data_IF_999038280677
#
_entry.id   IF_999038280677
#
_cell.length_a   1.000
_cell.length_b   1.000
_cell.length_c   1.000
_cell.angle_alpha   90.00
_cell.angle_beta   90.00
_cell.angle_gamma   90.00
#
_symmetry.space_group_name_H-M   'P 1'
#
loop_
_entity.id
_entity.type
_entity.pdbx_description
1 polymer ?
#
# COMPACT_ATOMS: atom_id res chain seq x y z
N UNK A 1 -0.34 -28.72 -13.22
CA UNK A 1 1.01 -29.07 -13.56
C UNK A 1 1.15 -29.93 -13.45
N UNK A 2 1.77 -30.10 -12.11
CA UNK A 2 2.27 -31.47 -11.77
C UNK A 2 1.63 -33.07 -11.87
N UNK A 3 0.64 -32.66 -12.22
CA UNK A 3 -0.52 -33.72 -12.63
C UNK A 3 -0.37 -34.24 -13.89
N UNK A 4 -0.17 -33.00 -14.64
CA UNK A 4 0.26 -33.06 -16.33
C UNK A 4 1.99 -33.84 -16.59
N UNK A 5 2.94 -33.02 -15.86
CA UNK A 5 3.87 -33.72 -15.82
C UNK A 5 3.82 -35.39 -15.29
N UNK A 6 3.82 -35.72 -14.74
CA UNK A 6 3.54 -37.10 -14.42
C UNK A 6 2.89 -37.90 -15.64
N UNK A 7 1.48 -37.47 -16.41
CA UNK A 7 1.18 -37.90 -17.35
C UNK A 7 1.66 -38.22 -19.06
N UNK A 8 2.52 -36.79 -18.79
CA UNK A 8 3.11 -36.95 -20.30
C UNK A 8 4.30 -37.28 -20.47
N UNK A 9 4.99 -38.07 -19.38
CA UNK A 9 6.21 -38.63 -18.72
C UNK A 9 7.56 -37.19 -19.10
N UNK A 10 7.30 -35.93 -19.39
CA UNK A 10 7.93 -34.89 -19.31
C UNK A 10 8.20 -34.26 -18.47
N UNK A 11 9.35 -34.02 -17.67
CA UNK A 11 9.96 -33.16 -16.38
C UNK A 11 9.53 -31.68 -16.63
N UNK A 12 8.60 -31.26 -16.44
CA UNK A 12 8.18 -29.83 -16.18
C UNK A 12 8.55 -29.25 -15.21
N UNK A 13 9.75 -27.70 -15.30
CA UNK A 13 10.12 -26.94 -14.31
C UNK A 13 9.39 -26.25 -13.88
N UNK A 14 8.98 -26.12 -12.08
CA UNK A 14 8.48 -25.29 -11.58
C UNK A 14 8.74 -24.55 -10.45
N UNK A 15 8.97 -22.88 -11.00
CA UNK A 15 9.76 -22.37 -9.99
C UNK A 15 8.27 -21.81 -9.56
N UNK A 16 8.08 -21.66 -8.36
CA UNK A 16 7.19 -21.22 -7.14
C UNK A 16 8.14 -19.99 -6.36
N UNK A 17 7.01 -18.96 -6.62
CA UNK A 17 7.34 -17.51 -5.71
C UNK A 17 6.61 -17.54 -4.90
N UNK A 18 7.40 -16.99 -3.30
CA UNK A 18 5.72 -16.91 -2.42
C UNK A 18 6.31 -16.15 -0.92
N UNK A 19 5.30 -15.78 -0.51
CA UNK A 19 6.08 -14.83 0.63
C UNK A 19 6.69 -16.32 1.74
N UNK A 20 7.03 -15.45 2.64
CA UNK A 20 7.86 -16.35 3.96
C UNK A 20 6.38 -17.29 4.40
N UNK A 21 6.63 -18.95 4.14
CA UNK A 21 5.81 -19.86 4.96
C UNK A 21 5.77 -20.33 6.28
N UNK A 22 4.57 -20.88 6.97
CA UNK A 22 5.30 -21.65 7.96
C UNK A 22 5.05 -23.00 8.10
N UNK A 23 4.59 -23.21 6.77
CA UNK A 23 4.21 -24.67 6.01
C UNK A 23 5.37 -25.04 4.52
N UNK A 24 6.20 -24.44 4.80
CA UNK A 24 7.40 -24.21 3.30
C UNK A 24 7.41 -25.92 2.76
N UNK A 25 7.31 -26.51 3.76
CA UNK A 25 8.22 -28.64 3.51
C UNK A 25 6.87 -29.05 3.00
N UNK A 26 5.47 -29.02 3.72
CA UNK A 26 4.29 -29.24 2.83
C UNK A 26 3.97 -28.94 1.54
N UNK A 27 4.64 -27.41 1.18
CA UNK A 27 3.90 -27.02 -0.14
C UNK A 27 5.17 -27.51 -1.54
N UNK A 28 6.32 -27.79 -1.02
CA UNK A 28 7.91 -27.91 -1.85
C UNK A 28 7.26 -29.36 -2.09
N UNK A 29 6.97 -30.55 -0.95
CA UNK A 29 6.35 -32.07 -0.98
C UNK A 29 5.72 -31.96 -2.23
N UNK A 30 4.58 -30.96 -2.29
CA UNK A 30 2.96 -30.96 -3.04
C UNK A 30 3.41 -30.32 -4.85
N UNK A 31 4.12 -29.48 -4.78
CA UNK A 31 5.31 -28.85 -5.87
C UNK A 31 6.12 -30.21 -6.11
N UNK A 32 6.48 -30.88 -5.79
CA UNK A 32 7.79 -32.02 -6.27
C UNK A 32 9.44 -31.19 -6.04
N UNK A 33 9.20 -30.11 -5.38
CA UNK A 33 11.03 -29.56 -4.79
C UNK A 33 11.54 -30.01 -3.82
N UNK A 34 12.94 -30.66 -4.04
CA UNK A 34 13.17 -31.09 -2.87
C UNK A 34 13.96 -30.20 -1.55
N UNK A 35 13.92 -31.06 -0.36
CA UNK A 35 14.41 -29.72 0.58
C UNK A 35 15.60 -28.84 0.50
N UNK A 36 16.79 -29.38 -0.51
CA UNK A 36 17.67 -28.58 -1.23
C UNK A 36 17.52 -27.64 -1.85
N UNK A 37 16.41 -27.57 -2.85
CA UNK A 37 15.91 -26.29 -3.64
C UNK A 37 14.33 -25.84 -3.43
N UNK A 38 14.32 -25.86 -1.85
CA UNK A 38 12.98 -25.13 -1.57
C UNK A 38 13.22 -23.97 -0.46
N UNK A 39 14.06 -22.93 -0.60
CA UNK A 39 14.41 -21.93 -0.27
C UNK A 39 12.96 -21.11 0.33
N UNK A 40 13.39 -21.00 2.16
CA UNK A 40 11.83 -20.39 2.92
C UNK A 40 12.57 -19.58 3.98
N UNK A 41 12.42 -18.39 3.31
CA UNK A 41 13.00 -17.12 4.16
C UNK A 41 12.07 -16.43 5.16
N UNK A 42 12.60 -16.32 6.37
CA UNK A 42 11.88 -15.60 7.60
C UNK A 42 11.77 -14.37 6.86
N UNK A 43 10.51 -13.65 7.72
CA UNK A 43 9.75 -11.84 7.09
C UNK A 43 10.96 -11.51 7.29
N UNK A 44 12.07 -11.22 8.29
CA UNK A 44 12.81 -10.78 9.01
C UNK A 44 14.32 -10.27 7.77
N UNK A 45 14.30 -11.26 6.93
CA UNK A 45 15.40 -11.35 5.79
C UNK A 45 14.62 -10.62 5.07
N UNK A 46 15.06 -9.55 4.94
CA UNK A 46 14.68 -8.28 3.58
C UNK A 46 16.15 -7.52 3.31
N UNK A 47 16.12 -7.22 2.07
CA UNK A 47 16.94 -6.25 1.70
C UNK A 47 17.10 -4.93 2.14
N UNK A 48 15.41 -4.65 2.31
CA UNK A 48 15.15 -2.92 3.21
C UNK A 48 14.34 -3.84 4.78
N UNK A 49 15.61 -3.23 5.52
CA UNK A 49 14.79 -3.54 7.05
C UNK A 49 13.15 -2.98 7.49
N UNK A 50 12.19 -3.70 7.87
CA UNK A 50 10.89 -3.27 7.98
C UNK A 50 10.67 -3.14 9.47
N UNK A 51 10.56 -1.74 10.02
CA UNK A 51 9.74 -1.49 11.32
C UNK A 51 8.41 -1.33 10.89
N UNK A 52 7.84 -2.54 12.21
CA UNK A 52 5.84 -2.74 12.45
C UNK A 52 5.59 -2.07 13.12
N UNK A 53 5.06 -0.85 13.49
CA UNK A 53 4.22 -0.28 14.86
C UNK A 53 2.69 -0.55 14.20
N UNK A 54 1.73 -0.90 15.71
CA UNK A 54 0.71 -1.43 15.36
C UNK A 54 -0.08 -0.36 16.53
N UNK A 55 -1.04 0.15 16.28
CA UNK A 55 -1.88 1.03 17.07
C UNK A 55 -3.13 0.66 17.08
N UNK A 56 -3.75 -0.18 17.87
CA UNK A 56 -5.27 -0.30 18.25
C UNK A 56 -6.18 0.23 18.65
N UNK A 57 -7.40 0.44 18.19
CA UNK A 57 -8.36 1.10 18.36
C UNK A 57 -9.15 0.62 19.01
N UNK A 58 -9.97 1.17 20.21
CA UNK A 58 -10.49 -0.17 21.31
C UNK A 58 -12.31 0.68 20.77
N UNK A 59 -12.63 0.59 19.83
CA UNK A 59 -13.87 0.96 19.05
C UNK A 59 -14.92 -0.18 18.23
N UNK A 60 -15.61 -0.30 18.96
CA UNK A 60 -16.41 -1.49 18.37
C UNK A 60 -17.00 -0.90 16.62
N UNK A 61 -18.17 -0.21 17.07
CA UNK A 61 -18.31 0.96 15.42
C UNK A 61 -17.72 1.23 14.78
N UNK A 62 -17.46 0.22 13.19
CA UNK A 62 -16.82 0.82 12.50
C UNK A 62 -16.57 2.28 11.92
N UNK A 63 -17.64 2.75 11.57
CA UNK A 63 -17.39 4.35 11.01
C UNK A 63 -16.47 5.11 11.90
N UNK A 64 -17.05 5.22 13.09
CA UNK A 64 -16.72 5.86 14.29
C UNK A 64 -15.07 5.79 14.66
N UNK A 65 -14.46 4.40 14.25
CA UNK A 65 -13.37 3.99 14.79
C UNK A 65 -12.28 4.15 13.46
N UNK A 66 -13.50 4.46 11.95
CA UNK A 66 -12.17 5.01 10.99
C UNK A 66 -11.92 6.55 11.41
N UNK A 67 -12.92 7.27 11.61
CA UNK A 67 -13.21 8.73 11.89
C UNK A 67 -11.93 9.02 12.93
N UNK A 68 -12.09 8.29 14.24
CA UNK A 68 -10.83 8.04 15.21
C UNK A 68 -9.43 8.21 15.01
N UNK A 69 -9.21 7.37 13.35
CA UNK A 69 -8.37 6.75 13.07
C UNK A 69 -7.57 8.14 11.81
N UNK A 70 -8.60 8.90 11.98
CA UNK A 70 -7.66 10.26 10.91
C UNK A 70 -6.95 11.00 10.99
N UNK A 71 -6.68 11.61 12.31
CA UNK A 71 -5.88 12.10 13.28
C UNK A 71 -4.43 11.61 13.24
N UNK A 72 -4.50 10.17 13.40
CA UNK A 72 -3.50 9.23 13.91
C UNK A 72 -2.51 9.15 12.70
N UNK A 73 -3.55 8.82 11.68
CA UNK A 73 -2.84 8.59 10.00
C UNK A 73 -1.72 10.03 10.09
N UNK A 74 -2.52 11.68 10.06
CA UNK A 74 -1.58 12.88 10.09
C UNK A 74 -0.19 12.43 10.97
N UNK A 75 -0.43 11.80 11.88
CA UNK A 75 0.80 11.99 13.23
C UNK A 75 1.52 11.04 12.67
N UNK A 76 1.09 9.63 11.90
CA UNK A 76 2.20 8.50 12.03
C UNK A 76 2.96 8.91 10.88
N UNK A 77 2.38 10.05 10.03
CA UNK A 77 3.13 10.48 8.66
C UNK A 77 4.80 11.45 9.07
N UNK A 78 3.98 12.43 10.06
CA UNK A 78 4.70 13.81 10.48
C UNK A 78 5.63 12.64 11.53
N UNK A 79 5.45 11.30 12.27
CA UNK A 79 6.16 11.13 13.00
C UNK A 79 7.47 9.98 12.28
N UNK A 80 7.13 9.38 11.44
CA UNK A 80 7.90 8.52 10.61
C UNK A 80 8.16 8.48 9.65
N UNK A 81 7.81 9.13 8.48
CA UNK A 81 8.03 9.88 7.48
C UNK A 81 7.82 11.33 6.81
N UNK A 82 8.22 12.61 7.17
CA UNK A 82 7.60 13.71 7.46
C UNK A 82 8.12 13.93 5.51
N UNK A 83 9.28 13.47 5.50
CA UNK A 83 9.52 13.80 3.58
C UNK A 83 9.62 12.92 2.89
N UNK A 84 9.29 11.51 3.49
CA UNK A 84 9.59 10.78 2.47
C UNK A 84 8.20 10.21 1.83
N UNK A 85 7.90 9.55 0.55
CA UNK A 85 6.50 9.02 0.11
C UNK A 85 6.31 8.10 1.12
N UNK A 86 4.76 8.12 1.60
CA UNK A 86 3.83 7.42 2.24
C UNK A 86 2.90 7.18 1.24
N UNK A 87 2.10 5.57 1.48
CA UNK A 87 1.01 5.20 1.37
C UNK A 87 0.34 5.19 2.28
N UNK A 88 -1.39 5.19 2.05
CA UNK A 88 -2.28 5.03 3.05
C UNK A 88 -3.44 3.81 2.77
N UNK A 89 -3.31 2.87 3.26
CA UNK A 89 -4.39 1.79 2.44
C UNK A 89 -5.52 2.19 3.70
N UNK A 90 -6.48 1.90 2.82
CA UNK A 90 -8.00 2.65 3.30
C UNK A 90 -9.32 1.13 2.84
N UNK A 91 -10.14 1.12 3.75
CA UNK A 91 -11.29 -0.14 3.56
C UNK A 91 -12.15 0.26 2.17
N UNK A 92 -12.45 1.45 1.80
CA UNK A 92 -13.11 1.46 0.78
C UNK A 92 -12.96 2.57 -0.41
N UNK A 93 -13.35 2.88 -1.02
CA UNK A 93 -13.12 3.47 -2.45
C UNK A 93 -13.35 4.94 -1.97
N UNK A 94 -14.62 4.98 -1.36
CA UNK A 94 -15.06 6.35 -0.57
C UNK A 94 -14.16 7.20 -0.12
N UNK A 95 -13.17 6.06 1.27
CA UNK A 95 -12.52 6.41 2.18
C UNK A 95 -11.54 6.94 1.79
N UNK A 96 -10.80 6.47 0.67
CA UNK A 96 -9.65 7.28 -0.03
C UNK A 96 -9.47 8.51 -0.03
N UNK A 97 -10.74 9.17 -0.68
CA UNK A 97 -11.08 10.76 -0.69
C UNK A 97 -10.74 11.25 -0.05
N UNK A 98 -12.67 10.58 1.52
CA UNK A 98 -11.84 11.16 2.61
C UNK A 98 -11.13 11.42 3.33
N UNK A 99 -9.96 10.47 3.43
CA UNK A 99 -8.67 10.68 3.81
C UNK A 99 -7.87 11.50 3.69
N UNK A 100 -8.12 10.86 2.14
CA UNK A 100 -7.07 12.60 1.82
C UNK A 100 -7.47 14.20 1.61
N UNK A 101 -8.39 13.81 1.95
CA UNK A 101 -9.48 15.40 2.37
C UNK A 101 -8.83 15.50 3.94
N UNK A 102 -8.71 15.00 4.68
CA UNK A 102 -8.47 14.50 6.22
C UNK A 102 -7.16 15.24 5.96
N UNK A 103 -6.47 14.54 5.71
CA UNK A 103 -4.88 14.56 5.85
C UNK A 103 -4.37 16.22 5.63
N UNK A 104 -5.09 16.84 4.09
CA UNK A 104 -5.23 18.02 4.16
C UNK A 104 -5.21 19.39 4.79
N UNK A 105 -6.32 18.85 5.48
CA UNK A 105 -7.03 19.37 6.19
C UNK A 105 -6.56 20.12 7.64
N UNK A 106 -5.88 18.80 8.77
CA UNK A 106 -5.01 19.05 9.27
C UNK A 106 -3.69 19.10 9.20
N UNK A 107 -2.87 18.87 7.73
CA UNK A 107 -2.03 19.71 7.41
C UNK A 107 -2.14 21.39 7.43
N UNK A 108 -2.87 21.76 6.66
CA UNK A 108 -3.24 23.16 6.65
C UNK A 108 -3.69 23.90 8.54
N UNK A 109 -4.50 23.27 8.83
CA UNK A 109 -4.83 23.62 10.20
C UNK A 109 -3.20 23.83 11.33
N UNK A 110 -2.10 23.15 10.70
CA UNK A 110 -0.81 23.43 10.99
C UNK A 110 -0.06 24.44 10.58
N UNK A 111 -0.70 25.05 9.99
CA UNK A 111 -0.15 26.37 8.83
C UNK A 111 1.02 25.81 7.37
N UNK A 112 0.67 24.67 7.41
CA UNK A 112 1.81 24.11 6.44
C UNK A 112 1.02 23.15 5.21
N UNK A 113 -0.30 23.69 4.21
CA UNK A 113 -1.12 23.46 3.02
C UNK A 113 -0.07 22.80 2.09
N UNK A 114 0.03 22.90 1.91
CA UNK A 114 1.22 22.88 0.55
C UNK A 114 2.75 21.84 1.18
N UNK A 115 2.55 21.37 2.37
CA UNK A 115 3.81 20.44 2.53
C UNK A 115 4.23 19.32 1.86
N UNK A 116 3.12 18.23 1.69
CA UNK A 116 3.27 16.97 0.89
C UNK A 116 3.36 17.80 -0.14
N UNK A 117 3.86 18.30 -1.37
CA UNK A 117 4.18 19.26 -2.37
C UNK A 117 5.33 19.57 -2.39
N UNK A 118 6.35 18.33 -3.18
CA UNK A 118 7.58 18.66 -3.26
C UNK A 118 8.15 19.05 -4.91
N UNK A 119 7.20 19.51 -5.48
CA UNK A 119 7.76 20.13 -7.05
C UNK A 119 7.18 21.44 -6.71
N UNK A 120 7.04 22.21 -8.09
CA UNK A 120 6.66 23.25 -8.68
C UNK A 120 5.28 22.78 -8.61
N UNK A 121 4.54 24.28 -8.74
CA UNK A 121 2.53 24.14 -9.48
C UNK A 121 3.31 23.46 -11.17
N UNK A 122 4.33 24.21 -11.74
CA UNK A 122 4.06 24.13 -12.84
C UNK A 122 4.55 23.20 -13.97
N UNK A 123 5.63 22.24 -12.70
CA UNK A 123 5.56 20.80 -13.28
C UNK A 123 4.47 20.30 -12.93
N UNK A 124 3.70 20.55 -12.29
CA UNK A 124 2.09 19.40 -11.90
C UNK A 124 0.98 19.53 -12.89
N UNK A 125 0.86 20.97 -13.78
CA UNK A 125 -0.34 21.54 -14.74
C UNK A 125 -0.43 20.47 -15.83
N UNK A 126 0.94 20.08 -16.41
CA UNK A 126 0.22 18.86 -17.64
C UNK A 126 -0.36 17.84 -17.51
N UNK A 127 -0.01 17.23 -15.96
CA UNK A 127 -0.70 15.83 -15.52
C UNK A 127 -1.96 16.31 -14.89
N UNK A 128 -2.54 17.74 -13.81
CA UNK A 128 -3.74 17.87 -13.81
C UNK A 128 -4.53 18.03 -15.04
N UNK A 129 -4.27 18.38 -15.92
CA UNK A 129 -4.89 18.76 -17.18
C UNK A 129 -5.36 17.10 -17.58
N UNK A 130 -4.58 16.07 -17.39
CA UNK A 130 -5.70 14.92 -18.07
C UNK A 130 -6.01 14.31 -16.83
N UNK A 131 -6.69 14.33 -15.39
CA UNK A 131 -7.09 14.02 -14.54
C UNK A 131 -8.55 14.44 -14.84
N UNK A 132 -9.59 13.69 -14.55
CA UNK A 132 -10.86 13.90 -14.65
C UNK A 132 -11.67 13.93 -13.18
N UNK A 133 -11.13 13.73 -12.30
CA UNK A 133 -12.05 14.13 -11.21
C UNK A 133 -11.23 15.26 -10.73
N UNK A 134 -12.02 15.94 -10.53
CA UNK A 134 -11.91 17.49 -9.68
C UNK A 134 -11.54 17.15 -8.46
N UNK A 135 -11.64 16.44 -7.43
CA UNK A 135 -11.43 16.60 -6.23
C UNK A 135 -9.65 16.23 -5.99
N UNK A 136 -9.57 14.89 -7.16
CA UNK A 136 -8.43 14.65 -7.52
C UNK A 136 -7.52 15.88 -7.79
N UNK A 137 -8.17 16.44 -8.29
CA UNK A 137 -6.78 17.71 -8.89
C UNK A 137 -6.40 18.57 -7.65
N UNK A 138 -7.36 18.78 -6.84
CA UNK A 138 -7.37 19.77 -5.37
C UNK A 138 -6.75 19.16 -4.41
N UNK A 139 -6.60 17.94 -4.52
CA UNK A 139 -6.08 17.07 -3.47
C UNK A 139 -4.18 16.81 -4.01
N UNK A 140 -4.22 16.83 -5.11
CA UNK A 140 -3.01 16.27 -5.62
C UNK A 140 -2.00 18.06 -5.70
N UNK A 141 -3.17 19.11 -6.45
CA UNK A 141 -2.37 20.27 -5.85
C UNK A 141 -1.53 20.64 -4.78
N UNK A 142 -1.89 20.16 -3.79
CA UNK A 142 -1.69 20.23 -2.38
C UNK A 142 -0.82 19.35 -1.93
N UNK A 143 -0.09 18.05 -2.80
CA UNK A 143 0.54 17.39 -2.69
C UNK A 143 0.50 15.76 -2.00
N UNK A 144 -1.33 15.69 -2.12
CA UNK A 144 -1.97 14.24 -1.28
C UNK A 144 -2.80 13.82 -2.43
N UNK A 145 -2.23 12.44 -3.47
CA UNK A 145 -3.32 12.18 -4.15
C UNK A 145 -4.02 10.97 -3.32
N UNK A 146 -4.95 10.52 -4.29
CA UNK A 146 -5.55 9.29 -3.73
C UNK A 146 -6.03 7.88 -5.11
N UNK A 147 -6.12 6.80 -5.16
CA UNK A 147 -6.23 5.90 -5.89
C UNK A 147 -7.69 5.11 -5.48
N UNK A 148 -8.18 4.70 -6.04
CA UNK A 148 -9.31 3.61 -6.31
C UNK A 148 -9.57 2.87 -7.38
N UNK A 149 -10.21 1.74 -7.86
CA UNK A 149 -10.50 1.04 -8.44
C UNK A 149 -11.23 1.99 -10.08
N UNK A 150 -12.49 3.12 -9.42
CA UNK A 150 -12.84 3.81 -10.18
C UNK A 150 -12.69 5.12 -10.61
N UNK A 151 -11.33 5.06 -10.76
CA UNK A 151 -10.36 6.18 -11.42
C UNK A 151 -9.93 6.01 -12.57
N UNK A 152 -9.95 6.22 -13.60
CA UNK A 152 -10.10 6.30 -15.10
C UNK A 152 -8.06 6.02 -14.84
N UNK A 153 -8.39 4.65 -15.67
CA UNK A 153 -7.10 4.10 -16.54
C UNK A 153 -6.50 5.15 -17.62
N UNK A 154 -5.93 5.97 -17.59
CA UNK A 154 -5.63 6.66 -18.57
C UNK A 154 -5.24 5.58 -19.91
#
# INVERSE_FOLDING_TARGET
MRYISSQIERQIRIPALSSSLANARDVGQWLGANANSTFNFHPNVRPVLLELHIQGFNITHNASRLLSMSKPVYQGIMRHSPRKPVIVFVPSRKQTRLTAIDVLTYSASEGQASKFLHCTEDDLKPFLEQITDKTLKETLTNGVAYLHEGLSTA
#
